data_IF_481483271677
#
_entry.id   IF_481483271677
#
_cell.length_a   1.000
_cell.length_b   1.000
_cell.length_c   1.000
_cell.angle_alpha   90.00
_cell.angle_beta   90.00
_cell.angle_gamma   90.00
#
_symmetry.space_group_name_H-M   'P 1'
#
loop_
_entity.id
_entity.type
_entity.pdbx_description
1 polymer ?
#
# COMPACT_ATOMS: atom_id res chain seq x y z
N UNK A 1 -2.08 48.22 -25.23
CA UNK A 1 -2.11 46.89 -24.53
C UNK A 1 -1.31 45.75 -23.77
N UNK A 2 -1.54 45.37 -23.03
CA UNK A 2 -0.59 44.88 -21.82
C UNK A 2 -0.91 43.60 -22.21
N UNK A 3 0.15 42.50 -22.65
CA UNK A 3 0.10 40.83 -23.17
C UNK A 3 -0.16 40.26 -21.56
N UNK A 4 -1.36 39.41 -21.72
CA UNK A 4 -1.14 38.89 -20.74
C UNK A 4 -0.15 37.63 -20.02
N UNK A 5 0.04 37.44 -18.82
CA UNK A 5 1.23 37.11 -17.93
C UNK A 5 0.90 35.75 -18.01
N UNK A 6 1.65 34.77 -18.64
CA UNK A 6 1.51 33.99 -18.45
C UNK A 6 1.67 32.68 -16.79
N UNK A 7 0.17 32.23 -16.89
CA UNK A 7 0.03 31.38 -15.39
C UNK A 7 1.19 30.77 -15.21
N UNK A 8 2.24 30.65 -14.09
CA UNK A 8 3.14 29.34 -13.72
C UNK A 8 2.33 28.51 -13.38
N UNK A 9 2.07 27.40 -13.70
CA UNK A 9 1.42 26.50 -13.25
C UNK A 9 2.36 25.84 -12.37
N UNK A 10 1.78 26.03 -11.19
CA UNK A 10 2.02 25.66 -9.71
C UNK A 10 2.31 23.85 -9.88
N UNK A 11 3.63 23.48 -9.68
CA UNK A 11 3.64 22.02 -10.20
C UNK A 11 3.59 21.30 -8.75
N UNK A 12 2.38 21.02 -8.82
CA UNK A 12 1.90 19.93 -7.36
C UNK A 12 2.65 18.60 -7.25
N UNK A 13 3.39 18.73 -5.78
CA UNK A 13 3.96 17.89 -5.21
C UNK A 13 3.62 16.64 -5.61
N UNK A 14 4.36 15.58 -5.57
CA UNK A 14 4.10 14.22 -6.19
C UNK A 14 3.39 13.58 -4.92
N UNK A 15 2.57 12.67 -4.85
CA UNK A 15 2.31 11.65 -3.93
C UNK A 15 3.00 10.83 -3.29
N UNK A 16 3.19 10.77 -1.94
CA UNK A 16 4.35 10.39 -1.59
C UNK A 16 3.70 8.74 -0.66
N UNK A 17 4.42 7.85 -0.55
CA UNK A 17 3.81 6.51 0.46
C UNK A 17 4.22 7.45 1.95
N UNK A 18 3.42 7.55 2.81
CA UNK A 18 4.04 7.37 4.04
C UNK A 18 3.67 6.22 5.41
N UNK A 19 4.56 6.07 6.19
CA UNK A 19 3.95 5.01 7.46
C UNK A 19 3.02 5.73 8.42
N UNK A 20 1.84 4.93 8.68
CA UNK A 20 0.85 5.67 9.85
C UNK A 20 0.93 4.22 10.52
N UNK A 21 0.25 4.77 11.98
CA UNK A 21 -0.13 3.99 13.07
C UNK A 21 -1.68 3.47 12.29
N UNK A 22 -1.82 2.14 12.26
CA UNK A 22 -3.22 1.72 12.57
C UNK A 22 -4.24 2.70 13.51
N UNK A 23 -5.23 2.86 13.18
CA UNK A 23 -6.48 4.02 13.43
C UNK A 23 -6.86 3.19 15.42
N UNK A 24 -6.51 2.07 16.03
CA UNK A 24 -6.72 1.60 16.98
C UNK A 24 -5.06 1.70 17.72
N UNK A 25 -4.27 2.07 16.95
CA UNK A 25 -3.15 1.88 17.60
C UNK A 25 -2.53 2.80 18.33
N UNK A 26 -2.09 3.35 20.09
CA UNK A 26 -1.58 4.44 20.26
C UNK A 26 -0.35 3.87 20.77
N UNK A 27 0.70 4.64 21.15
CA UNK A 27 2.11 4.51 21.48
C UNK A 27 2.24 5.12 22.59
N UNK A 28 2.92 4.35 23.92
CA UNK A 28 2.97 4.88 25.19
C UNK A 28 4.91 4.82 25.03
N UNK A 29 5.05 6.03 25.86
CA UNK A 29 6.21 6.44 25.91
C UNK A 29 6.83 6.96 27.39
N UNK A 30 7.70 5.90 27.58
CA UNK A 30 8.41 5.92 29.60
C UNK A 30 9.37 6.62 29.47
N UNK A 31 9.48 7.29 30.81
CA UNK A 31 10.85 8.33 31.64
C UNK A 31 11.98 7.47 31.20
N UNK A 32 12.13 5.59 31.00
CA UNK A 32 12.99 5.17 30.98
C UNK A 32 13.46 4.77 28.81
N UNK A 33 12.63 5.53 28.75
CA UNK A 33 12.90 5.67 26.92
C UNK A 33 12.33 4.39 26.19
N UNK A 34 11.78 3.96 27.16
CA UNK A 34 10.77 2.08 26.97
C UNK A 34 9.51 2.87 25.97
N UNK A 35 9.22 2.06 24.41
CA UNK A 35 7.88 2.56 23.65
C UNK A 35 7.51 1.09 23.81
N UNK A 36 5.87 1.22 24.29
CA UNK A 36 4.66 0.16 24.42
C UNK A 36 3.87 0.39 22.88
N UNK A 37 3.38 -0.57 21.93
CA UNK A 37 2.11 0.03 21.64
C UNK A 37 0.92 -0.99 22.38
N UNK A 38 -0.35 0.36 22.68
CA UNK A 38 -1.58 -0.27 23.00
C UNK A 38 -2.69 -0.61 21.59
N UNK A 39 -3.85 -1.59 22.33
CA UNK A 39 -4.64 -1.72 21.74
C UNK A 39 -5.26 -2.51 22.64
N UNK A 40 -6.87 -2.52 21.85
CA UNK A 40 -7.98 -3.95 22.44
C UNK A 40 -7.14 -4.63 23.77
N UNK A 41 -6.88 -3.25 24.21
CA UNK A 41 -6.58 -3.73 26.62
C UNK A 41 -5.27 -4.31 26.08
N UNK A 42 -4.45 -5.03 24.80
CA UNK A 42 -3.09 -5.42 25.23
C UNK A 42 -1.95 -4.04 24.67
N UNK A 43 -0.80 -4.77 25.05
CA UNK A 43 0.31 -3.90 24.99
C UNK A 43 1.27 -4.99 24.44
N UNK A 44 2.15 -4.58 23.76
CA UNK A 44 3.80 -4.85 23.00
C UNK A 44 4.94 -4.02 23.12
N UNK A 45 5.97 -4.58 23.74
CA UNK A 45 6.79 -4.10 24.00
C UNK A 45 8.20 -3.39 22.90
N UNK A 46 8.17 -2.55 22.51
CA UNK A 46 8.65 -2.21 21.03
C UNK A 46 10.26 -1.86 21.42
N UNK A 47 10.67 -1.63 22.99
CA UNK A 47 12.16 -1.22 23.12
C UNK A 47 11.93 -0.43 23.58
N UNK A 48 13.51 0.20 23.77
CA UNK A 48 14.20 0.75 24.46
C UNK A 48 14.67 2.18 23.29
N UNK A 49 14.35 3.68 23.42
CA UNK A 49 14.83 4.28 22.28
C UNK A 49 15.30 6.03 22.86
N UNK A 50 15.73 6.50 22.35
CA UNK A 50 16.27 8.14 22.47
C UNK A 50 15.22 8.91 22.85
N UNK A 51 15.24 10.40 23.39
CA UNK A 51 14.16 10.73 23.47
C UNK A 51 13.54 11.75 21.82
N UNK A 52 14.80 11.53 21.52
CA UNK A 52 14.47 12.27 19.89
C UNK A 52 13.48 11.47 18.94
N UNK A 53 13.90 10.07 18.83
CA UNK A 53 13.07 8.89 17.90
C UNK A 53 11.39 8.71 19.30
N UNK A 54 11.19 8.83 20.29
CA UNK A 54 9.92 9.46 21.24
C UNK A 54 9.15 9.82 20.70
N UNK A 55 9.69 11.39 20.27
CA UNK A 55 9.44 12.50 20.47
C UNK A 55 8.51 12.03 18.55
N UNK A 56 9.50 11.97 18.14
CA UNK A 56 9.61 11.48 16.09
C UNK A 56 8.56 10.38 16.48
N UNK A 57 8.13 9.81 17.01
CA UNK A 57 7.27 8.40 16.90
C UNK A 57 5.78 8.83 17.16
N UNK A 58 5.82 10.18 17.82
CA UNK A 58 4.34 10.56 18.01
C UNK A 58 3.59 11.14 16.52
N UNK A 59 4.75 11.12 15.94
CA UNK A 59 4.37 12.11 14.39
C UNK A 59 4.06 11.14 13.53
N UNK A 60 4.07 9.37 13.71
CA UNK A 60 3.46 8.69 13.17
C UNK A 60 1.77 8.48 13.11
N UNK A 61 1.13 8.91 13.98
CA UNK A 61 -0.29 9.07 13.91
C UNK A 61 -0.83 9.78 13.21
N UNK A 62 -0.11 10.90 12.12
CA UNK A 62 -0.35 11.89 11.28
C UNK A 62 0.81 11.22 9.94
N UNK A 63 1.58 10.35 10.64
CA UNK A 63 1.84 9.78 9.17
C UNK A 63 3.23 10.20 8.54
N UNK A 64 4.20 9.73 8.56
CA UNK A 64 5.63 9.74 8.47
C UNK A 64 6.07 9.41 6.64
N UNK A 65 6.61 9.89 5.63
CA UNK A 65 6.91 9.71 4.46
C UNK A 65 7.95 8.74 4.48
N UNK A 66 7.93 7.25 3.76
CA UNK A 66 9.16 6.34 4.03
C UNK A 66 10.24 6.52 3.96
N UNK A 67 10.92 7.01 2.88
CA UNK A 67 12.01 8.23 2.31
C UNK A 67 12.53 8.84 3.53
N UNK A 68 11.89 9.62 4.79
CA UNK A 68 12.41 9.85 6.29
C UNK A 68 12.88 8.95 6.52
N UNK A 69 12.98 7.56 6.82
CA UNK A 69 13.57 6.32 7.16
C UNK A 69 14.70 5.46 6.60
N UNK A 70 14.76 6.16 5.63
CA UNK A 70 16.18 5.46 4.26
C UNK A 70 17.14 6.33 3.89
N UNK A 71 17.48 7.62 4.94
CA UNK A 71 18.31 8.66 4.19
C UNK A 71 18.41 9.78 5.08
N UNK A 72 18.89 9.11 6.65
CA UNK A 72 19.53 9.98 7.24
C UNK A 72 20.66 9.28 8.25
N UNK A 73 21.99 9.87 8.00
CA UNK A 73 23.07 9.77 9.08
C UNK A 73 22.59 10.00 10.31
N UNK A 74 21.27 10.56 11.54
CA UNK A 74 21.56 10.22 12.08
C UNK A 74 20.68 9.54 13.20
N UNK A 75 21.20 9.02 14.40
CA UNK A 75 20.97 7.74 14.86
C UNK A 75 19.56 8.24 15.64
N UNK A 76 19.10 9.15 15.73
CA UNK A 76 17.73 9.02 16.12
C UNK A 76 16.57 8.44 14.82
N UNK A 77 17.54 8.86 13.47
CA UNK A 77 16.45 8.11 12.26
C UNK A 77 16.61 6.44 12.22
N UNK A 78 17.84 6.82 12.58
CA UNK A 78 18.03 4.58 12.28
C UNK A 78 17.28 4.15 13.26
N UNK A 79 16.69 4.74 14.87
CA UNK A 79 16.35 4.11 15.59
C UNK A 79 14.54 4.24 15.20
N UNK A 80 14.50 5.41 14.80
CA UNK A 80 12.99 5.64 14.07
C UNK A 80 12.69 4.25 13.22
N UNK A 81 13.90 4.19 12.09
CA UNK A 81 13.75 2.85 11.21
C UNK A 81 13.18 1.85 11.71
N UNK A 82 14.19 1.13 13.00
CA UNK A 82 13.82 0.15 13.78
C UNK A 82 12.69 -0.08 13.84
N UNK A 83 11.76 1.09 15.32
CA UNK A 83 11.07 1.38 15.45
C UNK A 83 9.98 1.24 14.46
N UNK A 84 9.44 1.42 13.46
CA UNK A 84 8.88 1.40 12.37
C UNK A 84 8.83 -0.18 11.69
N UNK A 85 9.91 -0.44 11.54
CA UNK A 85 10.38 -1.99 11.01
C UNK A 85 9.24 -2.83 12.80
N UNK A 86 10.05 -2.60 13.90
CA UNK A 86 8.72 -3.57 14.60
C UNK A 86 7.38 -3.68 14.45
N UNK A 87 7.03 -2.19 14.31
CA UNK A 87 5.43 -2.25 14.67
C UNK A 87 4.89 -2.96 13.06
N UNK A 88 5.65 -3.00 11.92
CA UNK A 88 5.22 -3.58 10.85
C UNK A 88 5.48 -5.00 10.84
N UNK A 89 6.82 -5.15 11.73
CA UNK A 89 6.33 -6.99 11.82
C UNK A 89 5.00 -7.56 13.18
N UNK A 90 4.63 -6.31 13.74
CA UNK A 90 3.47 -6.51 14.51
C UNK A 90 2.21 -6.53 13.40
N UNK A 91 2.16 -5.50 12.51
CA UNK A 91 1.23 -5.72 11.94
C UNK A 91 0.63 -4.52 12.52
N UNK A 92 1.09 -3.55 12.98
CA UNK A 92 0.33 -2.27 13.89
C UNK A 92 0.58 -1.02 12.56
N UNK A 93 1.16 -0.97 11.70
CA UNK A 93 1.24 -0.01 10.67
C UNK A 93 0.23 -0.29 9.70
N UNK A 94 -0.45 0.67 8.69
CA UNK A 94 -0.94 0.71 7.48
C UNK A 94 0.07 2.30 6.83
N UNK A 95 -0.06 2.14 5.81
CA UNK A 95 0.56 3.34 4.28
C UNK A 95 -0.48 3.96 3.84
N UNK A 96 -0.30 5.05 3.47
CA UNK A 96 -1.00 5.94 2.69
C UNK A 96 -0.34 6.05 1.55
N UNK A 97 -0.91 6.32 0.75
CA UNK A 97 -0.48 7.25 -0.68
C UNK A 97 -1.22 8.25 -1.11
N UNK A 98 -0.59 9.63 -1.03
CA UNK A 98 -1.25 10.88 -1.38
C UNK A 98 0.05 12.40 -1.28
N UNK A 99 -1.05 13.16 -1.10
CA UNK A 99 -0.52 15.10 -1.14
C UNK A 99 -0.70 15.01 -0.09
N UNK A 100 -1.71 15.70 0.05
CA UNK A 100 -2.50 16.21 1.41
C UNK A 100 -3.62 15.78 1.47
N UNK A 101 -4.11 14.89 1.10
CA UNK A 101 -5.40 13.91 1.51
C UNK A 101 -4.53 12.40 0.78
N UNK A 102 -5.80 11.15 1.80
CA UNK A 102 -5.42 9.85 1.06
C UNK A 102 -5.63 10.04 -0.32
N UNK A 103 -4.98 9.39 -1.21
CA UNK A 103 -5.41 8.97 -2.22
C UNK A 103 -5.72 7.53 -2.35
N UNK A 104 -5.28 6.56 -1.40
CA UNK A 104 -5.15 4.82 -1.45
C UNK A 104 -4.78 5.18 0.27
N UNK A 105 -4.88 4.47 0.96
CA UNK A 105 -4.97 3.47 2.12
C UNK A 105 -4.33 2.27 2.22
N UNK A 106 -3.31 1.73 2.20
CA UNK A 106 -2.81 0.61 1.71
C UNK A 106 -2.71 -0.29 3.32
N UNK A 107 -3.27 -1.61 3.43
CA UNK A 107 -3.44 -2.31 4.92
C UNK A 107 -2.94 -3.22 4.69
N UNK A 108 -2.44 -3.41 5.45
CA UNK A 108 -1.03 -5.01 5.31
C UNK A 108 -1.94 -6.06 5.83
N UNK A 109 -1.86 -7.03 4.57
CA UNK A 109 -2.71 -8.49 4.95
C UNK A 109 -1.89 -9.55 5.53
N UNK A 110 -0.12 -8.92 5.62
CA UNK A 110 0.80 -9.82 6.46
C UNK A 110 1.40 -9.29 7.53
N UNK A 111 2.21 -9.89 8.04
CA UNK A 111 3.13 -9.16 8.78
C UNK A 111 4.31 -8.86 7.94
N UNK A 112 5.26 -7.92 8.63
CA UNK A 112 5.84 -6.89 7.86
C UNK A 112 6.14 -6.71 6.77
N UNK A 113 4.46 -6.72 6.09
CA UNK A 113 4.74 -6.37 4.77
C UNK A 113 5.20 -4.39 4.57
N UNK A 114 6.19 -4.57 3.58
CA UNK A 114 6.39 -3.33 3.32
C UNK A 114 6.08 -2.65 1.91
N UNK A 115 5.82 -1.68 0.96
CA UNK A 115 5.16 -1.25 0.46
C UNK A 115 6.37 -0.37 -0.15
N UNK A 116 6.81 -1.07 -1.63
CA UNK A 116 7.83 -0.35 -2.48
C UNK A 116 7.50 0.22 -3.65
N UNK A 117 8.16 1.16 -4.20
CA UNK A 117 7.86 1.60 -5.32
C UNK A 117 8.33 0.80 -6.61
N UNK A 118 7.65 0.01 -7.42
CA UNK A 118 8.47 -0.08 -8.62
C UNK A 118 8.90 0.91 -9.54
N UNK A 119 9.62 0.10 -9.86
CA UNK A 119 10.41 1.43 -11.38
C UNK A 119 10.28 0.93 -12.77
N UNK A 120 9.79 1.33 -13.75
CA UNK A 120 9.38 0.99 -15.02
C UNK A 120 8.95 2.67 -15.62
N UNK A 121 9.46 2.03 -16.95
CA UNK A 121 9.36 3.57 -17.98
C UNK A 121 8.35 3.71 -18.61
N UNK A 122 8.21 4.97 -19.74
CA UNK A 122 6.62 4.78 -20.25
C UNK A 122 6.58 4.39 -21.78
N UNK A 123 7.57 3.69 -21.58
CA UNK A 123 6.82 2.61 -22.95
C UNK A 123 6.32 0.92 -22.62
N UNK A 124 6.48 0.88 -21.05
CA UNK A 124 5.67 -0.47 -20.51
C UNK A 124 4.46 -0.57 -20.89
N UNK A 125 4.15 -1.69 -20.60
CA UNK A 125 2.81 -2.03 -20.65
C UNK A 125 1.93 -2.30 -19.79
N UNK A 126 1.13 -1.96 -19.09
CA UNK A 126 0.47 -2.61 -17.43
C UNK A 126 -1.52 -2.68 -17.45
N UNK A 127 -1.12 -3.95 -17.31
CA UNK A 127 -2.55 -4.44 -17.30
C UNK A 127 -2.99 -5.43 -15.63
N UNK A 128 -4.53 -4.43 -15.62
CA UNK A 128 -5.28 -5.86 -14.05
C UNK A 128 -4.96 -6.88 -13.94
N UNK A 129 -4.22 -7.51 -13.02
CA UNK A 129 -4.45 -8.76 -12.67
C UNK A 129 -6.14 -9.53 -12.40
N UNK A 130 -5.85 -10.65 -13.43
CA UNK A 130 -7.18 -11.68 -13.23
C UNK A 130 -7.63 -12.09 -11.79
N UNK A 131 -6.91 -12.08 -10.87
CA UNK A 131 -6.65 -11.68 -9.53
C UNK A 131 -7.62 -11.01 -8.76
N UNK A 132 -7.21 -9.73 -9.10
CA UNK A 132 -7.60 -8.17 -8.32
C UNK A 132 -8.96 -7.94 -9.11
N UNK A 133 -9.63 -7.63 -7.79
CA UNK A 133 -11.19 -7.65 -7.52
C UNK A 133 -11.37 -5.91 -6.55
N UNK A 134 -12.30 -5.36 -6.83
CA UNK A 134 -12.61 -4.43 -6.42
C UNK A 134 -13.94 -4.84 -5.30
N UNK A 135 -14.22 -4.50 -4.25
CA UNK A 135 -15.61 -4.72 -3.10
C UNK A 135 -16.34 -3.94 -2.55
N UNK A 136 -17.20 -3.26 -1.53
CA UNK A 136 -17.36 -2.89 -0.72
C UNK A 136 -16.85 -3.35 0.16
N UNK A 137 -16.51 -2.68 1.48
CA UNK A 137 -16.49 -3.09 2.72
C UNK A 137 -17.10 -1.42 4.04
N UNK A 138 -18.26 -2.16 4.24
CA UNK A 138 -18.76 -0.79 4.66
C UNK A 138 -18.80 -0.10 3.90
N UNK A 139 -18.74 1.19 4.39
CA UNK A 139 -18.91 2.55 3.16
C UNK A 139 -17.60 3.07 2.48
N UNK A 140 -16.52 1.85 2.15
CA UNK A 140 -15.50 2.22 1.74
C UNK A 140 -15.32 0.45 0.73
N UNK A 141 -14.91 1.67 -0.51
CA UNK A 141 -14.13 0.52 -1.83
C UNK A 141 -12.88 0.15 -1.73
N UNK A 142 -12.77 -1.09 -1.46
CA UNK A 142 -11.52 -1.56 -1.41
C UNK A 142 -10.81 -2.42 -2.71
N UNK A 143 -9.50 -2.17 -3.08
CA UNK A 143 -8.94 -2.97 -4.02
C UNK A 143 -8.52 -4.47 -3.62
N UNK A 144 -8.57 -5.42 -3.31
CA UNK A 144 -7.55 -6.50 -3.33
C UNK A 144 -7.10 -7.20 -4.80
N UNK A 145 -6.10 -8.44 -4.45
CA UNK A 145 -5.84 -9.66 -5.03
C UNK A 145 -5.15 -10.85 -4.04
N UNK A 146 -5.71 -11.91 -4.88
CA UNK A 146 -5.23 -13.10 -4.24
C UNK A 146 -3.60 -13.11 -4.29
N UNK A 147 -3.15 -12.04 -4.83
CA UNK A 147 -1.50 -12.44 -4.69
C UNK A 147 -1.04 -11.14 -3.80
N UNK A 148 -1.94 -10.29 -3.41
CA UNK A 148 -1.25 -8.88 -2.89
C UNK A 148 -1.37 -9.26 -1.31
N UNK A 149 0.24 -8.79 -0.65
CA UNK A 149 0.17 -8.77 0.80
C UNK A 149 -0.47 -7.69 1.09
N UNK A 150 -1.46 -6.96 0.54
CA UNK A 150 -1.87 -5.48 0.93
C UNK A 150 -2.98 -5.77 0.66
N UNK A 151 -4.46 -4.98 1.00
CA UNK A 151 -5.61 -4.23 0.59
C UNK A 151 -5.34 -3.16 0.47
N UNK A 152 -5.98 -2.39 -0.50
CA UNK A 152 -6.28 -0.53 -0.90
C UNK A 152 -7.89 -0.48 -0.69
N UNK A 153 -7.59 0.52 0.25
CA UNK A 153 -8.81 1.42 0.55
C UNK A 153 -8.70 2.47 -0.25
N UNK A 154 -9.57 2.44 -1.53
CA UNK A 154 -9.66 3.50 -2.61
C UNK A 154 -10.56 5.15 -1.86
N UNK A 155 -9.52 6.06 -1.89
CA UNK A 155 -10.17 7.53 -0.91
C UNK A 155 -10.30 8.47 -2.21
N UNK A 156 -10.25 8.07 -3.18
CA UNK A 156 -9.90 8.93 -4.58
C UNK A 156 -10.96 8.24 -5.42
N UNK A 157 -11.97 8.16 -5.84
CA UNK A 157 -13.03 7.47 -6.84
C UNK A 157 -12.45 7.52 -8.68
N UNK A 158 -11.78 8.41 -8.53
CA UNK A 158 -10.92 8.27 -10.17
C UNK A 158 -10.20 7.37 -10.38
N UNK A 159 -9.57 6.97 -8.89
CA UNK A 159 -8.64 5.38 -9.11
C UNK A 159 -9.57 4.16 -9.68
N UNK A 160 -10.63 4.45 -9.34
CA UNK A 160 -11.67 3.18 -9.75
C UNK A 160 -11.78 3.35 -11.49
N UNK A 161 -11.58 4.69 -11.68
CA UNK A 161 -12.26 4.89 -13.65
C UNK A 161 -11.06 4.83 -14.13
N UNK A 162 -9.61 4.71 -13.41
CA UNK A 162 -8.36 4.32 -14.18
C UNK A 162 -8.24 2.84 -14.07
N UNK A 163 -8.30 2.15 -13.19
CA UNK A 163 -8.51 0.47 -13.05
C UNK A 163 -9.18 0.01 -13.90
N UNK A 164 -10.65 0.38 -14.16
CA UNK A 164 -11.77 -0.32 -15.33
C UNK A 164 -10.45 0.29 -16.50
N UNK A 165 -10.02 0.86 -17.16
CA UNK A 165 -9.29 1.01 -18.23
C UNK A 165 -8.37 -0.14 -18.45
N UNK A 166 -7.41 -0.53 -16.78
CA UNK A 166 -6.51 -1.20 -16.84
C UNK A 166 -6.90 -2.82 -17.12
N UNK A 167 -8.06 -3.23 -16.98
CA UNK A 167 -8.87 -4.26 -17.63
C UNK A 167 -8.31 -5.04 -18.39
N UNK A 168 -7.99 -3.89 -19.80
CA UNK A 168 -6.97 -4.22 -21.02
C UNK A 168 -6.16 -3.57 -20.48
N UNK A 169 -5.01 -4.10 -21.70
CA UNK A 169 -3.27 -3.87 -21.29
C UNK A 169 -3.26 -1.97 -22.07
N UNK A 170 -2.43 -1.31 -21.70
CA UNK A 170 -2.40 0.33 -21.27
C UNK A 170 -1.11 0.57 -21.52
N UNK A 171 -0.38 1.04 -22.42
CA UNK A 171 0.82 1.33 -22.56
C UNK A 171 0.94 2.87 -22.16
N UNK A 172 1.79 2.75 -20.92
CA UNK A 172 1.88 3.99 -20.15
C UNK A 172 1.81 5.68 -20.94
N UNK A 173 2.82 5.59 -21.80
CA UNK A 173 2.73 6.68 -22.37
C UNK A 173 1.80 7.44 -22.93
N UNK A 174 0.74 6.31 -23.61
CA UNK A 174 -0.63 6.63 -23.92
C UNK A 174 -1.36 6.97 -22.58
N UNK A 175 -1.35 6.11 -21.24
CA UNK A 175 -2.73 6.33 -20.60
C UNK A 175 -2.18 7.77 -20.17
N UNK A 176 -0.83 8.23 -19.09
CA UNK A 176 -0.65 9.47 -18.68
C UNK A 176 -1.15 10.44 -19.55
N UNK A 177 -2.12 10.60 -20.65
CA UNK A 177 -2.34 11.66 -21.46
C UNK A 177 -4.15 11.98 -21.35
N UNK A 178 -4.62 10.55 -20.79
CA UNK A 178 -6.03 10.71 -20.72
C UNK A 178 -6.33 11.05 -19.45
N UNK A 179 -7.80 11.77 -18.93
CA UNK A 179 -8.45 12.37 -18.22
C UNK A 179 -8.65 11.24 -17.37
N UNK A 180 -8.32 11.21 -16.06
CA UNK A 180 -8.47 10.92 -14.92
C UNK A 180 -7.16 9.57 -14.53
N UNK A 181 -6.06 9.89 -15.57
CA UNK A 181 -4.78 8.84 -14.44
C UNK A 181 -4.04 8.80 -13.72
N UNK A 182 -4.13 8.15 -12.66
CA UNK A 182 -4.02 7.99 -11.20
C UNK A 182 -3.03 8.63 -11.08
N UNK A 183 -1.62 9.02 -11.66
CA UNK A 183 -0.12 8.76 -11.35
C UNK A 183 0.25 7.95 -11.34
N UNK A 184 2.03 7.92 -11.67
CA UNK A 184 2.92 6.92 -11.83
C UNK A 184 3.18 5.93 -10.38
N UNK A 185 3.17 6.82 -9.24
CA UNK A 185 3.30 6.02 -7.99
C UNK A 185 2.34 5.03 -7.32
N UNK A 186 1.11 5.32 -8.38
CA UNK A 186 0.10 4.55 -7.53
C UNK A 186 0.26 3.45 -8.66
N UNK A 187 0.58 3.61 -10.15
CA UNK A 187 0.47 2.44 -11.32
C UNK A 187 2.18 2.07 -10.31
N UNK A 188 2.98 2.58 -10.02
CA UNK A 188 4.31 1.71 -9.44
C UNK A 188 4.20 1.18 -8.18
N UNK A 189 3.22 1.33 -7.23
CA UNK A 189 2.53 0.57 -5.93
C UNK A 189 1.43 -0.55 -6.37
N UNK A 190 0.79 -0.48 -7.49
CA UNK A 190 0.38 -1.45 -8.01
C UNK A 190 0.84 -2.80 -8.46
N UNK A 191 1.60 -2.60 -9.04
CA UNK A 191 2.69 -3.06 -9.48
C UNK A 191 3.52 -4.09 -8.60
N UNK A 192 4.03 -3.39 -7.64
CA UNK A 192 4.91 -3.89 -6.56
C UNK A 192 3.93 -4.80 -5.57
N UNK A 193 2.83 -4.55 -5.46
CA UNK A 193 1.40 -5.37 -4.51
C UNK A 193 1.22 -6.35 -5.59
N UNK A 194 1.37 -6.43 -6.56
CA UNK A 194 1.02 -7.55 -7.72
C UNK A 194 -0.60 -7.58 -8.31
N UNK A 195 -1.11 -5.94 -8.42
CA UNK A 195 -2.09 -5.52 -8.40
C UNK A 195 -2.70 -5.62 -10.06
N UNK A 196 -1.01 -4.73 -10.64
CA UNK A 196 -1.24 -4.82 -11.76
C UNK A 196 -0.11 -5.75 -12.40
N UNK A 197 0.42 -5.90 -13.63
CA UNK A 197 1.80 -6.67 -14.11
C UNK A 197 2.09 -6.35 -15.07
N UNK A 198 3.23 -6.05 -16.04
CA UNK A 198 3.91 -5.80 -17.10
C UNK A 198 3.82 -7.18 -18.12
N UNK A 199 3.06 -6.68 -19.42
CA UNK A 199 2.68 -7.09 -20.84
C UNK A 199 4.13 -7.21 -21.72
N UNK A 200 4.43 -8.65 -21.92
CA UNK A 200 5.28 -8.48 -22.38
C UNK A 200 5.13 -8.92 -23.92
N UNK A 201 4.68 -7.94 -24.82
CA UNK A 201 4.60 -7.69 -26.49
C UNK A 201 5.41 -8.37 -26.55
N UNK A 202 6.70 -8.51 -27.01
CA UNK A 202 7.67 -9.30 -27.93
C UNK A 202 7.56 -10.68 -27.30
N UNK A 203 7.10 -11.43 -26.71
CA UNK A 203 6.76 -12.96 -25.87
C UNK A 203 5.68 -13.95 -27.18
N UNK A 204 4.67 -12.63 -27.66
CA UNK A 204 3.02 -13.33 -27.76
C UNK A 204 2.83 -14.51 -27.44
N UNK A 205 2.64 -14.24 -25.48
CA UNK A 205 2.20 -15.59 -24.97
C UNK A 205 1.00 -15.53 -24.66
N UNK A 206 0.40 -13.90 -24.65
CA UNK A 206 -0.56 -13.70 -23.92
C UNK A 206 -1.07 -13.67 -22.46
N UNK A 207 -2.10 -12.66 -22.40
CA UNK A 207 -1.96 -12.31 -20.77
C UNK A 207 -1.76 -13.52 -19.51
N UNK A 208 -2.24 -14.19 -19.76
CA UNK A 208 -1.96 -14.91 -18.89
C UNK A 208 -0.78 -15.62 -18.42
N UNK A 209 -0.17 -16.04 -19.15
CA UNK A 209 1.44 -16.52 -19.33
C UNK A 209 2.29 -15.11 -19.23
N UNK A 210 2.03 -14.09 -19.14
CA UNK A 210 2.60 -13.24 -18.88
C UNK A 210 2.22 -12.56 -16.87
N UNK A 211 1.23 -12.70 -16.65
CA UNK A 211 0.98 -12.24 -15.22
C UNK A 211 1.90 -13.19 -14.11
N UNK A 212 2.63 -14.04 -14.82
CA UNK A 212 3.25 -14.96 -13.68
C UNK A 212 3.72 -16.39 -13.86
N UNK A 213 4.55 -17.49 -13.63
CA UNK A 213 5.01 -17.93 -13.72
C UNK A 213 4.28 -19.64 -14.20
N UNK A 214 4.79 -20.74 -14.49
CA UNK A 214 3.85 -21.78 -14.93
C UNK A 214 3.02 -22.38 -13.98
N UNK A 215 3.41 -22.24 -12.70
CA UNK A 215 2.35 -22.82 -11.27
C UNK A 215 1.23 -21.65 -10.97
N UNK A 216 0.88 -20.45 -12.03
CA UNK A 216 0.12 -19.56 -11.71
C UNK A 216 -0.80 -19.75 -13.00
N UNK A 217 -0.37 -20.25 -13.26
CA UNK A 217 -1.50 -20.65 -14.87
C UNK A 217 -2.82 -21.20 -14.54
N UNK A 218 -2.84 -22.63 -13.64
CA UNK A 218 -3.11 -23.41 -13.70
C UNK A 218 -4.40 -22.62 -12.93
N UNK A 219 -4.37 -21.63 -12.19
CA UNK A 219 -4.87 -21.37 -11.31
C UNK A 219 -6.53 -20.48 -11.50
N UNK A 220 -7.63 -20.53 -11.30
CA UNK A 220 -8.49 -19.71 -11.59
C UNK A 220 -8.97 -18.70 -10.84
N UNK A 221 -9.79 -17.32 -10.92
CA UNK A 221 -9.60 -16.27 -9.75
C UNK A 221 -10.35 -16.43 -8.52
N UNK A 222 -11.68 -17.88 -8.96
CA UNK A 222 -12.40 -17.95 -7.11
C UNK A 222 -11.25 -18.92 -6.58
N UNK A 223 -10.36 -20.19 -7.34
CA UNK A 223 -9.61 -21.03 -6.89
C UNK A 223 -8.44 -20.40 -5.81
N UNK A 224 -7.75 -18.96 -6.16
CA UNK A 224 -6.96 -19.40 -5.84
C UNK A 224 -7.12 -17.77 -4.75
N UNK A 225 -8.15 -17.70 -4.57
CA UNK A 225 -9.09 -16.37 -3.96
C UNK A 225 -9.59 -17.21 -2.63
N UNK A 226 -9.88 -18.64 -3.05
CA UNK A 226 -10.26 -19.30 -1.70
C UNK A 226 -9.33 -20.14 -0.81
N UNK A 227 -8.29 -20.45 -1.69
CA UNK A 227 -6.51 -20.75 -1.53
C UNK A 227 -6.58 -19.70 -0.21
N UNK A 228 -5.91 -18.56 -0.64
CA UNK A 228 -5.31 -17.59 0.12
C UNK A 228 -6.29 -17.05 1.09
N UNK A 229 -7.75 -17.23 1.20
CA UNK A 229 -8.44 -16.50 2.28
C UNK A 229 -8.47 -17.66 3.52
N UNK A 230 -8.20 -19.35 3.16
CA UNK A 230 -8.46 -19.92 3.71
C UNK A 230 -6.75 -20.10 4.84
N UNK A 231 -6.03 -19.67 4.00
CA UNK A 231 -4.29 -20.19 4.27
C UNK A 231 -4.26 -18.63 5.66
N UNK A 232 -3.39 -19.72 6.82
CA UNK A 232 -2.99 -19.23 7.62
C UNK A 232 -1.81 -18.27 7.23
N UNK A 233 -1.45 -16.92 7.98
CA UNK A 233 -0.29 -16.13 7.59
C UNK A 233 -0.69 -15.38 6.54
N UNK A 234 -1.35 -15.66 5.31
CA UNK A 234 -1.66 -14.86 4.03
C UNK A 234 -2.54 -13.51 4.37
N UNK A 235 -3.10 -13.44 5.24
CA UNK A 235 -4.35 -13.16 5.35
C UNK A 235 -4.55 -12.38 6.55
N UNK A 236 -5.05 -11.06 6.98
CA UNK A 236 -5.56 -10.69 8.41
C UNK A 236 -6.48 -11.32 8.66
N UNK A 237 -7.53 -11.53 8.63
CA UNK A 237 -8.34 -11.87 9.21
C UNK A 237 -8.67 -12.94 10.64
N UNK A 238 -8.97 -12.87 11.88
CA UNK A 238 -9.13 -13.84 12.37
C UNK A 238 -9.02 -15.42 11.81
N UNK A 239 -8.58 -16.65 11.73
CA UNK A 239 -8.93 -17.79 11.27
C UNK A 239 -9.49 -18.67 12.73
N UNK A 240 -10.47 -19.76 12.17
CA UNK A 240 -10.75 -20.95 13.44
C UNK A 240 -12.20 -20.28 14.20
N UNK A 241 -12.85 -20.51 15.08
CA UNK A 241 -13.95 -20.57 15.56
C UNK A 241 -13.98 -19.29 16.07
N UNK A 242 -14.16 -18.39 15.50
CA UNK A 242 -15.14 -17.49 16.11
C UNK A 242 -16.38 -17.91 16.31
N UNK A 243 -17.39 -17.96 17.69
CA UNK A 243 -18.40 -18.10 17.85
C UNK A 243 -19.31 -16.30 17.80
N UNK A 244 -19.50 -16.10 16.72
CA UNK A 244 -20.20 -15.01 16.58
C UNK A 244 -21.66 -14.42 17.13
N UNK A 245 -21.79 -15.77 17.43
CA UNK A 245 -23.56 -16.30 17.91
C UNK A 245 -24.09 -16.64 19.33
N UNK A 246 -22.98 -17.26 20.14
CA UNK A 246 -23.11 -17.52 21.33
C UNK A 246 -22.85 -16.47 22.10
N UNK A 247 -23.95 -15.80 23.01
CA UNK A 247 -24.70 -14.43 23.13
C UNK A 247 -25.95 -14.97 23.74
#
# INVERSE_FOLDING_TARGET
MRAPAKKRVSRSTPPTISARLSARITLQTHADGSILACFDGHSVGLGKYSAATCKRAQELRSGLPLASFETSGRAADQELDLLVRRLARHGLMEYRLGRSRDEVVIEPQVADYWPRIARFDDSETLVLSRFAYLRRRGNDMVLESARAGALLRICNPKITTALARLAAPQRISRFRRQDGFPGLELLCLLVDCQILFKVNAAAGTGLRLDEGDDDLVPWDFHDLLFHTRSTEGRQANPLGGLYPFVG
#
